data_IF_903862430999
#
_entry.id   IF_903862430999
#
_cell.length_a   1.000
_cell.length_b   1.000
_cell.length_c   1.000
_cell.angle_alpha   90.00
_cell.angle_beta   90.00
_cell.angle_gamma   90.00
#
_symmetry.space_group_name_H-M   'P 1'
#
loop_
_entity.id
_entity.type
_entity.pdbx_description
1 polymer ?
#
# COMPACT_ATOMS: atom_id res chain seq x y z
N UNK A 1 -18.56 -12.05 58.56
CA UNK A 1 -17.53 -11.48 57.73
C UNK A 1 -16.81 -12.70 57.06
N UNK A 2 -16.74 -12.65 56.12
CA UNK A 2 -16.73 -12.22 54.82
C UNK A 2 -17.30 -13.11 53.85
N UNK A 3 -18.19 -12.52 52.61
CA UNK A 3 -18.17 -13.05 51.24
C UNK A 3 -17.45 -11.99 50.08
N UNK A 4 -16.33 -12.74 49.51
CA UNK A 4 -15.51 -11.46 48.61
C UNK A 4 -16.47 -12.24 47.38
N UNK A 5 -17.20 -10.86 47.60
CA UNK A 5 -17.67 -10.97 45.94
C UNK A 5 -16.34 -10.17 45.12
N UNK A 6 -16.17 -11.07 44.19
CA UNK A 6 -15.74 -10.62 42.87
C UNK A 6 -15.93 -9.76 41.99
N UNK A 7 -15.52 -9.31 41.17
CA UNK A 7 -16.12 -8.06 40.66
C UNK A 7 -16.76 -8.56 39.56
N UNK A 8 -17.94 -8.69 39.41
CA UNK A 8 -18.94 -9.42 38.04
C UNK A 8 -18.71 -8.22 37.23
N UNK A 9 -17.56 -8.46 36.10
CA UNK A 9 -17.76 -8.07 34.97
C UNK A 9 -18.66 -7.94 34.51
N UNK A 10 -19.33 -6.53 34.01
CA UNK A 10 -20.50 -6.79 33.74
C UNK A 10 -20.55 -7.00 32.20
N UNK A 11 -21.43 -7.35 31.31
CA UNK A 11 -21.73 -7.87 30.09
C UNK A 11 -21.88 -6.45 28.79
N UNK A 12 -22.12 -5.37 29.78
CA UNK A 12 -21.98 -4.07 28.94
C UNK A 12 -20.94 -3.37 28.94
N UNK A 13 -19.91 -3.67 30.22
CA UNK A 13 -18.58 -3.54 29.96
C UNK A 13 -17.74 -4.05 28.73
N UNK A 14 -17.88 -5.20 28.63
CA UNK A 14 -17.25 -6.50 27.97
C UNK A 14 -18.01 -6.10 25.89
N UNK A 15 -19.19 -5.27 26.18
CA UNK A 15 -19.40 -4.93 24.77
C UNK A 15 -19.00 -3.65 24.74
N UNK A 16 -18.57 -2.96 25.27
CA UNK A 16 -18.04 -1.70 25.37
C UNK A 16 -16.52 -1.53 24.69
N UNK A 17 -16.11 -2.84 24.60
CA UNK A 17 -14.79 -3.11 24.53
C UNK A 17 -14.92 -3.79 23.32
N UNK A 18 -15.81 -4.71 22.91
CA UNK A 18 -15.86 -5.03 21.70
C UNK A 18 -15.85 -3.85 20.71
N UNK A 19 -17.21 -2.82 21.21
CA UNK A 19 -16.82 -1.81 20.20
C UNK A 19 -15.68 -1.48 19.96
N UNK A 20 -14.81 -0.49 20.87
CA UNK A 20 -13.81 0.36 21.02
C UNK A 20 -12.65 -0.99 19.93
N UNK A 21 -12.61 -2.14 20.06
CA UNK A 21 -11.79 -2.50 19.63
C UNK A 21 -12.08 -3.20 17.63
N UNK A 22 -13.52 -2.48 17.28
CA UNK A 22 -14.27 -2.77 15.86
C UNK A 22 -14.14 -1.57 15.40
N UNK A 23 -14.10 -0.12 16.40
CA UNK A 23 -13.14 0.96 15.79
C UNK A 23 -11.99 1.07 15.58
N UNK A 24 -11.29 0.27 16.67
CA UNK A 24 -9.92 0.72 15.83
C UNK A 24 -9.48 -0.71 14.69
N UNK A 25 -9.79 -1.34 14.73
CA UNK A 25 -9.65 -2.31 13.31
C UNK A 25 -10.41 -1.65 12.52
N UNK A 26 -11.46 -1.12 12.46
CA UNK A 26 -11.64 0.06 11.37
C UNK A 26 -10.74 0.92 10.83
N UNK A 27 -10.50 1.60 11.88
CA UNK A 27 -9.44 2.53 11.86
C UNK A 27 -8.19 2.46 10.72
N UNK A 28 -8.10 0.86 10.98
CA UNK A 28 -6.66 0.71 10.53
C UNK A 28 -6.84 -0.29 8.91
N UNK A 29 -7.93 -0.72 8.67
CA UNK A 29 -8.23 -0.92 7.35
C UNK A 29 -8.64 0.13 6.51
N UNK A 30 -9.00 1.60 7.08
CA UNK A 30 -8.99 2.63 6.34
C UNK A 30 -7.39 3.04 5.82
N UNK A 31 -6.33 3.10 6.90
CA UNK A 31 -4.96 3.13 6.45
C UNK A 31 -4.34 2.02 5.58
N UNK A 32 -4.63 0.86 5.66
CA UNK A 32 -4.24 0.05 4.54
C UNK A 32 -4.85 -0.04 3.02
N UNK A 33 -5.86 0.36 3.03
CA UNK A 33 -6.57 1.21 1.66
C UNK A 33 -6.03 2.09 1.09
N UNK A 34 -5.25 3.50 1.90
CA UNK A 34 -4.80 4.49 1.84
C UNK A 34 -3.15 3.95 1.41
N UNK A 35 -2.33 3.25 1.69
CA UNK A 35 -1.14 3.04 1.52
C UNK A 35 -1.62 1.90 0.04
N UNK A 36 -2.56 1.58 0.13
CA UNK A 36 -2.16 -0.19 -1.59
C UNK A 36 -3.12 0.73 -2.67
N UNK A 37 -3.53 2.21 -2.23
CA UNK A 37 -3.55 3.72 -3.31
C UNK A 37 -1.93 4.03 -3.99
N UNK A 38 -1.15 4.34 -3.08
CA UNK A 38 -0.07 4.78 -2.90
C UNK A 38 0.66 4.03 -3.35
N UNK A 39 1.17 3.07 -2.93
CA UNK A 39 2.05 2.24 -4.02
C UNK A 39 1.60 1.52 -5.30
N UNK A 40 0.35 1.63 -5.28
CA UNK A 40 -0.20 1.30 -6.85
C UNK A 40 0.57 2.23 -7.95
N UNK A 41 -0.09 3.58 -7.47
CA UNK A 41 0.44 4.58 -8.52
C UNK A 41 2.15 4.95 -8.07
N UNK A 42 2.97 4.57 -7.37
CA UNK A 42 4.27 4.51 -8.00
C UNK A 42 4.89 3.25 -8.32
N UNK A 43 4.24 2.06 -8.35
CA UNK A 43 4.18 0.88 -9.56
C UNK A 43 4.21 1.18 -10.57
N UNK A 44 2.95 1.89 -10.87
CA UNK A 44 2.95 2.83 -12.33
C UNK A 44 3.40 3.70 -12.95
N UNK A 45 4.11 4.12 -12.05
CA UNK A 45 5.53 5.30 -12.11
C UNK A 45 6.59 4.77 -12.64
N UNK A 46 7.16 3.91 -12.02
CA UNK A 46 7.93 3.09 -11.77
C UNK A 46 8.16 2.06 -13.47
N UNK A 47 7.05 1.43 -13.47
CA UNK A 47 6.84 0.39 -14.89
C UNK A 47 7.21 1.64 -15.53
N UNK A 48 6.34 2.61 -16.03
CA UNK A 48 6.08 3.54 -17.43
C UNK A 48 7.94 4.01 -17.28
N UNK A 49 9.05 4.33 -16.38
CA UNK A 49 10.39 4.96 -16.78
C UNK A 49 10.43 4.56 -18.32
N UNK A 50 10.53 5.84 -19.46
CA UNK A 50 11.02 4.86 -20.40
C UNK A 50 13.59 5.26 -20.24
N UNK A 51 13.43 3.90 -20.61
CA UNK A 51 14.83 3.71 -20.93
C UNK A 51 15.67 4.28 -22.40
N UNK A 52 16.65 5.40 -21.81
CA UNK A 52 17.32 5.93 -22.50
C UNK A 52 18.19 5.59 -22.77
N UNK A 53 18.65 4.95 -24.19
CA UNK A 53 20.02 4.54 -24.78
C UNK A 53 20.82 5.77 -25.37
N UNK A 54 21.87 5.91 -25.01
CA UNK A 54 22.45 7.02 -25.79
C UNK A 54 24.27 6.23 -26.51
N UNK A 55 23.70 6.34 -27.75
CA UNK A 55 24.67 5.27 -28.87
C UNK A 55 25.46 6.42 -29.79
N UNK A 56 26.51 6.10 -29.60
CA UNK A 56 27.19 7.07 -31.24
C UNK A 56 27.72 5.71 -31.76
N UNK A 57 27.30 6.52 -33.62
CA UNK A 57 27.65 6.04 -34.98
C UNK A 57 28.52 5.65 -35.01
N UNK A 58 29.49 4.85 -35.00
CA UNK A 58 30.85 4.45 -35.01
C UNK A 58 31.14 4.86 -36.62
N UNK A 59 30.12 4.69 -37.45
CA UNK A 59 30.65 5.10 -38.97
C UNK A 59 30.77 6.69 -39.74
N UNK A 60 29.50 7.48 -38.47
CA UNK A 60 29.64 9.11 -38.72
C UNK A 60 29.36 9.98 -37.66
N UNK A 61 29.77 9.10 -36.42
CA UNK A 61 29.61 9.94 -35.26
C UNK A 61 28.67 10.84 -34.67
N UNK A 62 27.74 10.39 -35.11
CA UNK A 62 26.89 11.13 -34.85
C UNK A 62 25.96 10.16 -33.16
N UNK A 63 25.75 11.08 -32.62
CA UNK A 63 24.87 10.58 -31.24
C UNK A 63 23.35 10.50 -31.84
N UNK A 64 23.16 8.81 -31.37
CA UNK A 64 21.41 8.37 -31.43
C UNK A 64 21.16 8.37 -30.21
N UNK A 65 20.37 9.57 -29.53
CA UNK A 65 19.39 9.06 -28.64
C UNK A 65 18.02 7.66 -28.67
N UNK A 66 17.53 6.90 -27.95
CA UNK A 66 16.46 5.91 -28.03
C UNK A 66 15.97 5.98 -26.96
N UNK A 67 14.86 6.18 -27.05
CA UNK A 67 14.10 5.78 -25.79
C UNK A 67 13.14 4.87 -26.19
N UNK A 68 13.10 3.79 -24.85
CA UNK A 68 12.26 2.88 -24.89
C UNK A 68 11.21 2.68 -23.77
N UNK A 69 10.35 2.58 -24.23
CA UNK A 69 9.00 2.76 -23.47
C UNK A 69 8.51 1.31 -23.57
N UNK A 70 8.21 0.67 -22.23
CA UNK A 70 7.88 -0.70 -22.13
C UNK A 70 6.59 -0.40 -21.69
N UNK A 71 5.36 -1.23 -21.98
CA UNK A 71 4.25 -1.41 -21.84
C UNK A 71 3.73 -2.59 -21.44
N UNK A 72 3.90 -2.77 -20.16
CA UNK A 72 3.60 -4.04 -19.24
C UNK A 72 1.64 -4.34 -19.50
N UNK A 73 1.24 -5.23 -19.95
CA UNK A 73 -0.10 -5.02 -20.13
C UNK A 73 -0.74 -6.47 -18.83
N UNK A 74 -1.59 -6.11 -17.74
CA UNK A 74 -1.55 -6.63 -16.50
C UNK A 74 -2.55 -7.79 -17.09
N UNK A 75 -2.20 -9.00 -16.89
CA UNK A 75 -3.05 -10.13 -17.06
C UNK A 75 -3.79 -10.99 -15.65
N UNK A 76 -5.01 -10.63 -15.74
CA UNK A 76 -5.76 -11.20 -14.92
C UNK A 76 -5.76 -12.63 -14.40
#
# INVERSE_FOLDING_TARGET
MAEEEGPLVTTEEQAAEVERLKERLNMLDQRLDSIDSMVTAVAERVMNRPITLNIVCPHCGKSVEIDIIGNEKPVR
#
